data_IF_266532877058
#
_entry.id   IF_266532877058
#
_cell.length_a   1.000
_cell.length_b   1.000
_cell.length_c   1.000
_cell.angle_alpha   90.00
_cell.angle_beta   90.00
_cell.angle_gamma   90.00
#
_symmetry.space_group_name_H-M   'P 1'
#
loop_
_entity.id
_entity.type
_entity.pdbx_description
1 polymer ?
#
# COMPACT_ATOMS: atom_id res chain seq x y z
N UNK A 1 6.57 21.43 4.42
CA UNK A 1 6.24 19.98 3.66
C UNK A 1 7.54 20.19 3.30
N UNK A 2 7.60 18.81 3.52
CA UNK A 2 9.34 18.26 2.54
C UNK A 2 9.11 18.37 1.11
N UNK A 3 10.18 19.00 0.37
CA UNK A 3 10.41 18.79 -1.16
C UNK A 3 9.57 17.79 -2.01
N UNK A 4 8.83 17.69 -2.23
CA UNK A 4 7.72 16.60 -3.49
C UNK A 4 8.79 16.94 -4.78
N UNK A 5 8.79 15.81 -5.57
CA UNK A 5 9.24 15.59 -6.67
C UNK A 5 8.08 14.96 -7.71
N UNK A 6 8.55 15.46 -9.15
CA UNK A 6 7.67 14.25 -10.05
C UNK A 6 7.21 12.96 -9.59
N UNK A 7 5.63 12.67 -10.08
CA UNK A 7 5.85 11.21 -9.79
C UNK A 7 6.51 9.94 -10.12
N UNK A 8 6.82 10.39 -11.42
CA UNK A 8 7.98 9.34 -12.07
C UNK A 8 9.28 9.09 -11.04
N UNK A 9 9.59 10.24 -10.77
CA UNK A 9 11.39 10.76 -10.34
C UNK A 9 10.74 10.19 -9.04
N UNK A 10 9.69 10.52 -8.07
CA UNK A 10 9.61 9.37 -7.04
C UNK A 10 9.53 7.81 -6.77
N UNK A 11 8.60 7.34 -7.97
CA UNK A 11 8.61 6.01 -8.27
C UNK A 11 10.53 5.60 -8.69
N UNK A 12 11.28 6.44 -9.26
CA UNK A 12 12.64 5.96 -9.80
C UNK A 12 14.17 6.00 -8.50
N UNK A 13 13.27 6.30 -7.30
CA UNK A 13 13.88 6.84 -6.35
C UNK A 13 13.45 5.50 -4.79
N UNK A 14 12.53 4.71 -5.42
CA UNK A 14 11.68 3.61 -4.41
C UNK A 14 13.03 2.77 -3.82
N UNK A 15 13.72 2.04 -4.92
CA UNK A 15 15.09 1.08 -4.43
C UNK A 15 15.53 2.04 -3.63
N UNK A 16 16.72 2.53 -3.35
CA UNK A 16 17.24 3.66 -2.70
C UNK A 16 16.60 4.07 -1.32
N UNK A 17 15.36 4.54 -1.84
CA UNK A 17 14.16 4.38 -0.40
C UNK A 17 14.14 3.57 0.32
N UNK A 18 13.50 2.45 -0.63
CA UNK A 18 13.81 1.05 0.33
C UNK A 18 15.29 0.63 0.81
N UNK A 19 16.26 0.97 0.62
CA UNK A 19 17.52 0.34 1.18
C UNK A 19 17.91 1.17 2.79
N UNK A 20 17.65 2.69 2.23
CA UNK A 20 17.65 3.57 3.40
C UNK A 20 16.61 3.27 4.48
N UNK A 21 15.36 3.44 4.25
CA UNK A 21 14.19 2.70 5.20
C UNK A 21 14.59 1.64 6.02
N UNK A 22 15.22 0.48 5.41
CA UNK A 22 15.68 -1.28 6.32
C UNK A 22 16.31 -0.06 6.75
N UNK A 23 17.43 0.20 7.37
CA UNK A 23 18.46 0.95 8.12
C UNK A 23 17.85 1.41 9.19
N UNK A 24 17.28 2.42 8.61
CA UNK A 24 16.34 3.56 9.62
C UNK A 24 15.05 2.96 10.19
N UNK A 25 14.51 2.14 10.18
CA UNK A 25 13.68 1.75 10.66
C UNK A 25 13.88 0.11 11.19
N UNK A 26 14.80 -0.28 11.40
CA UNK A 26 15.64 -1.13 11.75
C UNK A 26 16.30 -1.22 13.18
N UNK A 27 16.87 0.31 13.24
CA UNK A 27 17.80 1.09 14.31
C UNK A 27 16.31 1.41 15.31
N UNK A 28 15.13 1.96 14.92
CA UNK A 28 14.23 2.80 15.11
C UNK A 28 13.66 1.33 16.27
N UNK A 29 13.47 0.21 15.61
CA UNK A 29 12.52 -1.03 16.08
C UNK A 29 13.48 -1.64 16.86
N UNK A 30 15.20 -1.64 16.97
CA UNK A 30 15.71 -1.97 18.31
C UNK A 30 15.34 -1.29 19.10
N UNK A 31 15.32 0.12 19.03
CA UNK A 31 15.23 1.20 20.10
C UNK A 31 13.69 0.99 20.86
N UNK A 32 12.65 0.45 20.22
CA UNK A 32 11.34 0.45 21.03
C UNK A 32 11.13 -0.76 21.55
N UNK A 33 10.28 -0.83 22.56
CA UNK A 33 9.72 -1.47 23.13
C UNK A 33 8.16 -2.15 22.52
N UNK A 34 8.47 -3.12 21.97
CA UNK A 34 6.99 -3.60 21.14
C UNK A 34 6.40 -4.85 22.21
N UNK A 35 6.71 -4.59 23.51
CA UNK A 35 5.96 -6.03 24.23
C UNK A 35 4.28 -6.17 23.82
N UNK A 36 4.18 -4.86 24.08
CA UNK A 36 2.47 -4.58 23.60
C UNK A 36 1.76 -5.14 22.42
N UNK A 37 2.56 -5.11 21.76
CA UNK A 37 2.12 -5.54 20.10
C UNK A 37 2.90 -7.09 20.24
N UNK A 38 3.20 -8.17 21.49
CA UNK A 38 3.49 -9.40 21.44
C UNK A 38 2.03 -10.25 21.81
N UNK A 39 1.23 -9.97 22.29
CA UNK A 39 -0.23 -10.14 22.79
C UNK A 39 -1.51 -9.28 22.33
N UNK A 40 -2.47 -10.03 22.40
CA UNK A 40 -3.51 -9.70 22.13
C UNK A 40 -4.34 -9.10 20.77
N UNK A 41 -4.85 -8.18 20.38
CA UNK A 41 -5.11 -7.79 18.94
C UNK A 41 -4.52 -6.63 18.53
N UNK A 42 -4.02 -6.66 17.81
CA UNK A 42 -3.18 -5.40 16.95
C UNK A 42 -4.01 -4.54 15.91
N UNK A 43 -4.42 -2.98 16.41
CA UNK A 43 -5.07 -2.23 15.47
C UNK A 43 -4.31 -1.69 14.64
N UNK A 44 -4.19 -1.47 13.52
CA UNK A 44 -3.90 -0.88 12.36
C UNK A 44 -4.71 0.41 11.81
N UNK A 45 -3.90 1.65 12.34
CA UNK A 45 -5.23 2.92 11.86
C UNK A 45 -4.75 3.89 10.60
N UNK A 46 -5.47 3.72 9.34
CA UNK A 46 -4.82 5.00 8.63
C UNK A 46 -5.73 5.33 8.16
N UNK A 47 -5.31 6.24 7.00
CA UNK A 47 -6.25 6.96 6.20
C UNK A 47 -5.60 7.30 4.94
N UNK A 48 -6.51 7.11 3.85
CA UNK A 48 -5.88 6.86 2.61
C UNK A 48 -4.69 5.93 2.48
N UNK A 49 -3.51 6.14 1.55
CA UNK A 49 -2.32 5.15 1.51
C UNK A 49 -2.35 4.30 2.60
N UNK A 50 -2.16 5.48 3.46
CA UNK A 50 -1.76 4.66 5.03
C UNK A 50 -2.72 3.51 5.69
N UNK A 51 -4.13 3.75 5.13
CA UNK A 51 -5.23 2.51 5.68
C UNK A 51 -4.92 1.32 4.76
N UNK A 52 -4.37 1.70 3.35
CA UNK A 52 -4.18 0.28 3.06
C UNK A 52 -2.99 -0.34 2.62
N UNK A 53 -2.31 0.49 3.39
CA UNK A 53 -0.78 -0.06 4.00
C UNK A 53 -0.92 -0.78 5.24
N UNK A 54 -1.60 -0.05 6.19
CA UNK A 54 -2.47 -1.06 7.21
C UNK A 54 -3.45 -1.98 7.26
N UNK A 55 -4.08 -2.27 6.22
CA UNK A 55 -5.00 -3.48 5.86
C UNK A 55 -3.77 -4.41 5.23
N UNK A 56 -2.88 -4.51 4.56
CA UNK A 56 -1.87 -4.86 4.08
C UNK A 56 -1.23 -5.65 5.12
N UNK A 57 -0.38 -5.01 6.21
CA UNK A 57 -0.08 -5.10 7.04
C UNK A 57 -0.79 -5.87 8.31
N UNK A 58 -2.06 -5.48 8.40
CA UNK A 58 -3.02 -6.67 8.86
C UNK A 58 -2.76 -7.90 8.88
N UNK A 59 -2.91 -8.01 7.23
CA UNK A 59 -2.92 -9.17 6.45
C UNK A 59 -1.57 -10.12 6.94
N UNK A 60 -0.63 -9.43 6.84
CA UNK A 60 1.00 -9.86 7.41
C UNK A 60 0.98 -10.33 8.62
N UNK A 61 0.26 -9.88 9.56
CA UNK A 61 0.66 -9.91 11.36
C UNK A 61 -0.34 -11.45 11.11
N UNK A 62 -1.85 -11.35 10.10
CA UNK A 62 -2.39 -12.34 10.98
C UNK A 62 -1.78 -14.02 10.03
N UNK A 63 -1.12 -13.71 8.87
CA UNK A 63 -0.22 -14.96 8.31
C UNK A 63 0.99 -15.00 9.39
N UNK A 64 1.17 -14.44 10.20
CA UNK A 64 2.68 -14.76 11.17
C UNK A 64 1.96 -14.88 12.73
N UNK A 65 0.74 -15.35 12.34
CA UNK A 65 0.17 -16.06 13.96
C UNK A 65 0.19 -15.06 14.86
N UNK A 66 -0.23 -13.60 14.66
CA UNK A 66 -0.90 -12.44 15.52
C UNK A 66 -2.51 -11.84 14.92
N UNK A 67 -3.09 -11.88 16.15
CA UNK A 67 -4.24 -10.96 16.00
C UNK A 67 -4.17 -9.37 15.26
N UNK A 68 -4.73 -9.01 14.17
CA UNK A 68 -4.60 -8.36 13.70
C UNK A 68 -6.01 -7.68 12.62
N UNK A 69 -6.47 -6.34 12.82
CA UNK A 69 -7.26 -5.57 12.21
C UNK A 69 -6.68 -4.17 11.66
N UNK A 70 -7.44 -3.38 10.79
CA UNK A 70 -7.25 -2.62 9.76
C UNK A 70 -8.40 -1.85 10.27
N UNK A 71 -8.38 -0.41 11.13
CA UNK A 71 -9.65 0.29 10.62
C UNK A 71 -9.00 1.96 10.45
N UNK A 72 -9.71 2.12 9.26
CA UNK A 72 -9.71 3.62 9.15
C UNK A 72 -10.11 4.70 10.05
N UNK A 73 -9.17 5.18 10.19
CA UNK A 73 -9.06 6.72 11.04
C UNK A 73 -10.57 7.23 11.89
N UNK A 74 -11.51 7.62 10.48
CA UNK A 74 -12.63 7.95 11.42
C UNK A 74 -13.27 7.09 12.06
N UNK A 75 -13.09 5.56 12.01
CA UNK A 75 -14.09 4.30 12.64
C UNK A 75 -13.45 4.99 14.30
N UNK A 76 -12.28 5.40 14.45
CA UNK A 76 -11.90 5.36 16.00
C UNK A 76 -11.84 6.80 16.14
N UNK A 77 -12.22 7.95 15.24
CA UNK A 77 -11.89 9.17 15.71
C UNK A 77 -12.50 10.19 16.85
N UNK A 78 -13.76 9.09 17.17
CA UNK A 78 -13.88 9.97 18.64
C UNK A 78 -15.09 8.49 19.31
N UNK A 79 -14.13 7.37 18.97
CA UNK A 79 -14.47 6.32 19.50
C UNK A 79 -14.27 6.43 21.10
N UNK A 80 -14.83 5.68 21.88
CA UNK A 80 -14.71 5.87 23.42
C UNK A 80 -13.77 4.22 23.81
N UNK A 81 -14.51 3.81 22.94
CA UNK A 81 -14.29 1.95 23.12
C UNK A 81 -13.70 1.69 22.55
N UNK A 82 -12.35 0.59 23.13
CA UNK A 82 -11.39 0.23 22.07
C UNK A 82 -12.08 -0.90 21.06
N UNK A 83 -11.00 -0.86 19.99
CA UNK A 83 -11.21 -1.75 18.78
C UNK A 83 -10.42 -3.00 18.87
N UNK A 84 -9.20 -2.91 19.64
CA UNK A 84 -8.24 -3.61 20.13
C UNK A 84 -7.36 -3.33 21.18
N UNK A 85 -5.91 -4.48 21.43
CA UNK A 85 -5.65 -4.27 22.72
C UNK A 85 -4.46 -3.07 22.67
N UNK A 86 -3.43 -3.40 21.46
CA UNK A 86 -2.63 -1.82 20.78
C UNK A 86 -2.78 -1.37 19.38
N UNK A 87 -2.81 -0.34 19.34
CA UNK A 87 -2.20 0.37 18.24
C UNK A 87 -1.21 0.58 17.53
N UNK A 88 -1.41 0.61 16.10
CA UNK A 88 -0.33 1.33 15.53
C UNK A 88 -1.15 2.37 14.53
N UNK A 89 -0.85 3.31 14.48
CA UNK A 89 -0.98 4.63 13.60
C UNK A 89 -0.10 4.93 12.66
N UNK A 90 -0.56 4.83 11.11
CA UNK A 90 0.33 4.67 10.44
C UNK A 90 -0.01 6.05 9.26
N UNK A 91 0.65 6.98 9.24
CA UNK A 91 0.70 8.41 8.77
C UNK A 91 1.92 8.60 8.02
N UNK A 92 2.26 8.62 6.37
CA UNK A 92 3.37 9.18 5.53
C UNK A 92 4.28 10.43 6.20
N UNK A 93 3.37 11.93 6.34
CA UNK A 93 3.92 13.14 7.09
C UNK A 93 3.43 12.91 8.70
N UNK A 94 3.41 11.93 9.55
CA UNK A 94 2.98 12.19 10.37
C UNK A 94 2.45 12.93 11.01
N UNK A 95 1.44 13.76 10.26
CA UNK A 95 0.26 14.57 10.43
C UNK A 95 -1.12 14.60 10.45
N UNK A 96 -1.68 13.66 9.72
CA UNK A 96 -3.26 12.87 9.83
C UNK A 96 -3.64 12.86 10.75
N UNK A 97 -4.80 13.96 10.84
CA UNK A 97 -5.51 14.04 12.11
C UNK A 97 -6.23 12.94 12.09
N UNK A 98 -6.22 12.44 11.96
CA UNK A 98 -7.70 11.06 11.89
C UNK A 98 -7.28 9.70 12.64
N UNK A 99 -5.91 9.79 12.20
CA UNK A 99 -4.86 8.49 13.11
C UNK A 99 -4.25 9.05 14.57
N UNK A 100 -4.21 10.17 14.26
CA UNK A 100 -3.37 11.13 15.60
C UNK A 100 -4.28 11.27 16.74
N UNK A 101 -5.94 11.77 16.17
CA UNK A 101 -6.58 12.18 17.09
C UNK A 101 -6.82 10.70 17.65
N UNK A 102 -7.41 9.39 16.64
CA UNK A 102 -7.91 8.27 17.84
C UNK A 102 -6.44 7.13 18.31
N UNK A 103 -5.25 7.68 18.23
CA UNK A 103 -4.30 7.08 19.25
C UNK A 103 -4.39 8.31 20.40
N UNK A 104 -4.47 9.58 20.26
CA UNK A 104 -4.44 10.43 21.40
C UNK A 104 -5.21 9.97 22.86
N UNK A 105 -6.69 9.38 21.98
CA UNK A 105 -7.45 8.74 23.32
C UNK A 105 -7.27 7.27 24.26
N UNK A 106 -6.02 7.20 23.70
CA UNK A 106 -5.59 5.70 24.17
C UNK A 106 -4.33 5.72 25.07
N UNK A 107 -4.22 4.44 25.87
CA UNK A 107 -2.88 4.44 26.77
C UNK A 107 -1.83 4.80 26.19
N UNK A 108 -0.64 5.38 26.31
CA UNK A 108 0.52 5.40 25.53
C UNK A 108 1.55 4.39 25.25
N UNK A 109 1.67 3.76 26.61
CA UNK A 109 2.05 2.32 26.76
C UNK A 109 1.75 1.21 25.36
N UNK A 110 0.32 1.73 24.62
CA UNK A 110 -0.15 0.58 23.86
C UNK A 110 -0.17 1.08 22.48
N UNK A 111 0.52 2.41 21.97
CA UNK A 111 0.11 3.53 20.94
C UNK A 111 1.50 3.37 20.29
N UNK A 112 1.66 2.72 19.13
CA UNK A 112 2.20 3.09 18.21
C UNK A 112 2.45 4.66 16.87
N UNK A 113 3.32 4.95 16.45
CA UNK A 113 3.24 5.66 15.12
C UNK A 113 4.33 5.32 14.10
N UNK A 114 3.97 4.93 12.82
CA UNK A 114 4.91 4.55 11.70
C UNK A 114 4.51 6.13 11.14
N UNK A 115 5.73 7.04 10.66
CA UNK A 115 5.60 8.26 9.75
C UNK A 115 7.55 8.05 9.05
N UNK A 116 7.55 9.01 7.98
CA UNK A 116 8.69 9.21 7.57
C UNK A 116 9.94 10.01 8.34
N UNK A 117 9.59 10.64 9.20
CA UNK A 117 10.15 11.24 10.34
C UNK A 117 9.75 10.67 11.70
N UNK A 118 10.16 10.64 12.62
CA UNK A 118 9.95 10.23 13.80
C UNK A 118 9.77 11.39 14.55
N UNK A 119 10.16 12.97 14.27
CA UNK A 119 10.15 13.98 14.91
C UNK A 119 8.44 14.93 14.07
N UNK A 120 7.37 13.80 14.13
CA UNK A 120 6.37 14.82 13.36
C UNK A 120 5.21 14.86 14.27
N UNK A 121 3.95 15.85 14.24
CA UNK A 121 3.12 16.32 14.95
C UNK A 121 2.47 14.64 15.96
N UNK A 122 2.42 13.61 15.27
CA UNK A 122 2.26 12.25 15.59
C UNK A 122 2.35 11.88 16.77
N UNK A 123 3.92 12.25 17.29
CA UNK A 123 4.66 11.76 18.21
C UNK A 123 4.22 12.02 19.57
N UNK A 124 3.25 13.55 19.61
CA UNK A 124 2.57 14.14 20.82
C UNK A 124 0.90 12.77 21.09
N UNK A 125 0.99 11.81 19.86
CA UNK A 125 -0.95 11.14 20.17
C UNK A 125 0.04 10.29 20.66
N UNK A 126 1.04 8.96 20.51
CA UNK A 126 1.82 8.40 20.70
C UNK A 126 3.03 7.86 21.50
N UNK A 127 2.91 5.92 22.27
CA UNK A 127 3.73 6.60 23.22
C UNK A 127 5.20 6.08 22.35
N UNK A 128 5.03 5.53 21.33
CA UNK A 128 6.84 5.39 20.88
C UNK A 128 6.43 5.26 19.16
N UNK A 129 7.18 6.28 18.44
CA UNK A 129 7.56 6.44 16.80
C UNK A 129 8.43 6.20 15.64
N UNK A 130 8.00 5.54 15.08
CA UNK A 130 9.05 4.27 14.22
C UNK A 130 9.04 5.10 12.95
N UNK A 131 10.51 6.17 12.84
CA UNK A 131 10.94 6.77 11.60
C UNK A 131 10.96 5.57 10.16
N UNK A 132 10.41 5.94 9.41
CA UNK A 132 11.23 4.95 7.77
C UNK A 132 11.80 5.69 7.49
N UNK A 133 12.40 6.95 7.47
CA UNK A 133 13.51 6.90 6.48
C UNK A 133 13.35 7.15 5.06
N UNK A 134 12.33 6.93 4.26
CA UNK A 134 11.99 6.79 3.32
C UNK A 134 12.29 8.00 2.21
N UNK A 135 12.76 9.05 2.66
CA UNK A 135 12.87 9.63 2.12
C UNK A 135 12.38 10.47 1.32
N UNK A 136 12.61 11.29 0.01
CA UNK A 136 11.47 12.63 -0.40
C UNK A 136 10.20 11.80 -1.18
N UNK A 137 9.01 12.39 -1.05
CA UNK A 137 7.82 11.76 -1.92
C UNK A 137 7.54 12.62 -2.94
N UNK A 138 6.36 11.83 -3.58
CA UNK A 138 5.28 12.58 -4.80
C UNK A 138 3.97 13.01 -3.85
N UNK A 139 2.99 13.57 -4.88
CA UNK A 139 1.95 13.49 -4.21
C UNK A 139 0.75 13.13 -5.60
N UNK A 140 0.67 12.17 -5.99
CA UNK A 140 0.39 10.46 -4.27
C UNK A 140 1.65 10.56 -3.98
N UNK A 141 1.11 9.41 -2.88
CA UNK A 141 2.25 8.61 -2.22
C UNK A 141 3.25 7.60 -2.93
N UNK A 142 4.46 7.12 -2.99
CA UNK A 142 5.03 6.49 -3.70
C UNK A 142 6.01 6.03 -2.41
N UNK A 143 7.25 6.28 -1.91
CA UNK A 143 8.29 6.29 -1.55
C UNK A 143 7.72 5.85 -0.29
N UNK A 144 7.28 6.75 0.74
CA UNK A 144 6.44 6.84 1.75
C UNK A 144 5.34 5.60 2.08
N UNK A 145 4.50 4.93 1.23
CA UNK A 145 3.94 3.97 1.29
C UNK A 145 4.78 2.38 1.38
N UNK A 146 5.92 2.74 0.40
CA UNK A 146 7.12 1.74 0.13
C UNK A 146 7.15 1.58 1.73
N UNK A 147 7.99 2.40 2.56
CA UNK A 147 8.59 2.61 3.77
C UNK A 147 7.55 2.20 4.73
N UNK A 148 6.29 2.53 4.88
CA UNK A 148 5.49 2.03 5.44
C UNK A 148 5.20 0.76 5.49
N UNK A 149 5.09 -0.37 4.21
CA UNK A 149 4.95 -1.47 4.22
C UNK A 149 5.99 -2.27 4.75
N UNK A 150 7.37 -1.45 4.50
CA UNK A 150 8.43 -2.44 5.19
C UNK A 150 8.66 -2.19 6.28
N UNK A 151 7.85 -1.04 6.75
CA UNK A 151 8.22 -0.70 8.57
C UNK A 151 7.29 -1.57 9.21
N UNK A 152 5.91 -1.92 8.85
CA UNK A 152 5.14 -3.04 9.12
C UNK A 152 5.38 -4.36 8.98
N UNK A 153 6.25 -4.94 8.02
CA UNK A 153 6.92 -6.13 7.59
C UNK A 153 8.02 -6.23 8.92
N UNK A 154 8.81 -5.01 9.28
CA UNK A 154 9.75 -5.53 9.94
C UNK A 154 9.03 -5.48 10.99
N UNK A 155 8.25 -5.26 11.60
CA UNK A 155 7.58 -4.97 12.76
C UNK A 155 6.90 -6.61 12.99
N UNK A 156 6.07 -7.04 11.83
CA UNK A 156 5.49 -8.49 11.76
C UNK A 156 6.62 -9.44 11.80
N UNK A 157 7.78 -9.46 11.28
CA UNK A 157 9.19 -10.09 11.61
C UNK A 157 9.47 -10.14 13.35
N UNK A 158 9.02 -8.84 13.95
CA UNK A 158 9.36 -9.25 15.43
C UNK A 158 8.47 -9.94 16.23
N UNK A 159 7.34 -9.37 16.24
CA UNK A 159 6.25 -9.50 16.87
C UNK A 159 5.49 -11.11 16.63
N UNK A 160 5.58 -11.57 15.34
CA UNK A 160 5.04 -12.92 14.93
C UNK A 160 5.97 -13.88 14.28
N UNK A 161 5.78 -14.71 14.01
CA UNK A 161 6.54 -15.66 13.04
C UNK A 161 7.21 -15.07 12.01
N UNK A 162 8.80 -15.48 12.04
CA UNK A 162 9.33 -14.70 11.15
C UNK A 162 9.20 -15.46 9.87
N UNK A 163 9.67 -14.67 8.62
CA UNK A 163 8.99 -15.16 6.78
C UNK A 163 10.08 -16.00 6.59
N UNK A 164 11.13 -16.02 6.96
CA UNK A 164 12.65 -16.03 6.15
C UNK A 164 12.91 -15.28 5.25
N UNK A 165 12.19 -13.80 4.58
CA UNK A 165 12.22 -13.13 3.63
C UNK A 165 14.01 -12.31 4.36
N UNK A 166 14.90 -12.51 3.12
CA UNK A 166 16.14 -11.30 3.47
C UNK A 166 15.93 -9.88 3.03
N UNK A 167 15.26 -8.93 3.90
CA UNK A 167 15.30 -7.74 3.63
C UNK A 167 16.13 -7.35 3.29
N UNK A 168 17.55 -7.90 2.99
CA UNK A 168 18.80 -7.31 2.62
C UNK A 168 18.24 -6.80 0.84
N UNK A 169 17.67 -7.95 0.67
CA UNK A 169 17.70 -8.23 -0.82
C UNK A 169 16.36 -6.91 -1.66
N UNK A 170 15.77 -6.35 -0.74
CA UNK A 170 14.45 -5.78 -0.86
C UNK A 170 14.76 -4.77 -2.34
N UNK A 171 15.60 -3.87 -1.71
CA UNK A 171 15.53 -2.65 -3.18
C UNK A 171 16.22 -3.56 -4.44
N UNK A 172 17.15 -4.21 -4.42
CA UNK A 172 17.63 -5.10 -5.79
C UNK A 172 16.73 -5.54 -6.74
N UNK A 173 15.79 -6.75 -5.51
CA UNK A 173 14.44 -7.09 -5.71
C UNK A 173 13.65 -6.17 -6.57
N UNK A 174 13.56 -5.00 -6.05
CA UNK A 174 12.63 -4.04 -6.83
C UNK A 174 13.52 -3.57 -8.42
N UNK A 175 14.37 -2.86 -7.84
CA UNK A 175 15.62 -2.65 -9.36
C UNK A 175 15.20 -3.74 -10.53
N UNK A 176 15.32 -5.33 -9.70
CA UNK A 176 15.14 -5.99 -11.08
C UNK A 176 13.35 -6.58 -11.59
N UNK A 177 12.88 -6.50 -10.05
CA UNK A 177 11.35 -6.19 -11.05
C UNK A 177 10.57 -5.21 -11.96
N UNK A 178 11.80 -4.03 -12.15
CA UNK A 178 11.61 -2.77 -12.80
C UNK A 178 12.04 -3.09 -13.70
N UNK A 179 13.41 -3.85 -14.12
CA UNK A 179 14.09 -3.89 -15.17
C UNK A 179 13.31 -4.65 -16.33
N UNK A 180 12.45 -6.14 -15.72
CA UNK A 180 11.81 -7.31 -16.27
C UNK A 180 10.30 -6.74 -16.33
N UNK A 181 10.05 -5.74 -15.78
CA UNK A 181 8.48 -5.57 -16.22
C UNK A 181 7.86 -4.00 -17.18
N UNK A 182 9.13 -3.54 -17.79
CA UNK A 182 8.73 -2.31 -18.14
C UNK A 182 8.08 -2.60 -19.45
N UNK A 183 8.44 -3.72 -20.59
CA UNK A 183 7.58 -3.64 -21.58
C UNK A 183 6.11 -4.21 -21.27
N UNK A 184 6.15 -5.00 -20.50
CA UNK A 184 4.26 -5.78 -19.71
C UNK A 184 3.50 -4.35 -19.11
N UNK A 185 4.41 -3.27 -18.36
CA UNK A 185 3.71 -2.47 -17.69
C UNK A 185 3.15 -1.61 -18.91
N UNK A 186 3.83 -1.24 -20.51
CA UNK A 186 3.67 -0.41 -21.47
C UNK A 186 2.66 -1.11 -22.02
N UNK A 187 2.49 -2.15 -21.99
CA UNK A 187 1.45 -2.96 -22.82
C UNK A 187 -0.45 -2.97 -21.96
N UNK A 188 0.39 -2.90 -20.68
CA UNK A 188 -0.83 -2.65 -19.34
C UNK A 188 -1.23 -1.26 -19.55
N UNK A 189 -0.17 -0.30 -19.75
CA UNK A 189 -1.39 0.90 -19.59
C UNK A 189 -1.79 1.09 -21.04
N UNK A 190 -1.43 0.48 -22.27
CA UNK A 190 -2.46 0.61 -23.63
C UNK A 190 -3.50 0.09 -23.32
N UNK A 191 -3.41 -1.30 -22.82
CA UNK A 191 -4.93 -2.41 -22.55
C UNK A 191 -6.05 -1.52 -21.55
N UNK A 192 -5.80 -0.95 -20.57
CA UNK A 192 -5.93 0.34 -19.85
C UNK A 192 -6.82 1.58 -19.92
N UNK A 193 -5.93 2.18 -21.18
CA UNK A 193 -5.88 3.87 -21.32
C UNK A 193 -7.57 3.82 -22.20
N UNK A 194 -8.01 5.00 -21.90
CA UNK A 194 -9.85 5.28 -22.06
C UNK A 194 -10.59 4.75 -21.59
N UNK A 195 -10.47 3.38 -20.22
CA UNK A 195 -11.11 2.64 -19.81
C UNK A 195 -12.21 3.58 -18.81
N UNK A 196 -13.87 3.69 -18.71
CA UNK A 196 -14.41 4.48 -17.97
C UNK A 196 -14.64 4.30 -16.68
N UNK A 197 -14.08 2.90 -15.95
CA UNK A 197 -13.66 2.75 -14.56
C UNK A 197 -12.78 1.26 -14.49
N UNK A 198 -12.29 1.43 -13.27
CA UNK A 198 -10.95 0.47 -13.12
C UNK A 198 -11.52 -0.14 -11.60
N UNK A 199 -11.47 -1.62 -11.71
CA UNK A 199 -11.30 -2.08 -10.28
C UNK A 199 -9.98 -2.73 -10.15
N UNK A 200 -9.93 -2.70 -9.00
CA UNK A 200 -8.37 -3.17 -8.40
C UNK A 200 -8.72 -4.49 -7.22
N UNK A 201 -8.22 -5.94 -7.80
CA UNK A 201 -8.95 -6.94 -6.97
C UNK A 201 -7.69 -8.11 -6.04
N UNK A 202 -7.78 -8.67 -5.44
CA UNK A 202 -6.71 -9.17 -4.28
C UNK A 202 -7.40 -9.85 -3.15
N UNK A 203 -6.32 -10.67 -2.44
CA UNK A 203 -7.00 -11.41 -1.04
C UNK A 203 -5.71 -11.40 -0.38
N UNK A 204 -6.12 -11.40 0.81
CA UNK A 204 -5.19 -11.21 1.58
C UNK A 204 -4.46 -9.52 2.19
N UNK A 205 -3.00 -9.69 1.87
CA UNK A 205 -2.18 -8.90 1.78
C UNK A 205 -2.66 -8.35 0.04
N UNK A 206 -2.81 -8.66 -0.81
CA UNK A 206 -2.96 -8.33 -1.98
C UNK A 206 -4.21 -7.32 -2.39
N UNK A 207 -5.37 -7.72 -0.99
CA UNK A 207 -6.42 -6.64 -0.94
C UNK A 207 -5.52 -5.17 -0.69
N UNK A 208 -5.28 -4.59 0.15
CA UNK A 208 -4.67 -3.85 0.69
C UNK A 208 -3.17 -2.93 -0.38
N UNK A 209 -2.94 -3.91 -1.31
CA UNK A 209 -1.96 -3.44 -2.87
C UNK A 209 -3.40 -3.09 -3.43
N UNK A 210 -4.49 -4.39 -3.90
CA UNK A 210 -5.53 -3.19 -4.65
C UNK A 210 -6.49 -1.96 -4.44
N UNK A 211 -6.31 -1.65 -2.97
CA UNK A 211 -7.10 -1.14 -2.15
C UNK A 211 -5.39 0.84 -2.74
N UNK A 212 -4.47 0.29 -2.28
CA UNK A 212 -3.45 1.65 -2.67
C UNK A 212 -3.67 2.12 -4.52
N UNK A 213 -3.82 0.82 -5.23
CA UNK A 213 -3.96 1.16 -6.73
C UNK A 213 -5.46 1.32 -7.34
N UNK A 214 -6.24 1.36 -6.36
CA UNK A 214 -7.57 2.08 -6.93
C UNK A 214 -7.33 3.87 -6.27
N UNK A 215 -6.32 3.65 -5.33
CA UNK A 215 -6.02 5.02 -5.05
C UNK A 215 -5.49 5.88 -5.29
N UNK A 216 -4.59 5.54 -6.36
CA UNK A 216 -3.49 5.97 -7.36
C UNK A 216 -4.38 6.23 -8.26
N UNK A 217 -5.31 5.42 -8.91
CA UNK A 217 -6.56 5.57 -10.01
C UNK A 217 -7.32 6.97 -10.32
N UNK A 218 -7.62 6.86 -9.04
CA UNK A 218 -8.42 8.25 -8.63
C UNK A 218 -7.82 9.56 -8.25
N UNK A 219 -6.59 9.82 -8.02
CA UNK A 219 -5.77 10.40 -7.49
C UNK A 219 -5.16 10.81 -8.51
N UNK A 220 -4.25 10.16 -9.36
CA UNK A 220 -3.36 9.99 -10.76
C UNK A 220 -4.31 10.74 -12.05
N UNK A 221 -4.72 9.49 -12.11
CA UNK A 221 -5.53 9.43 -13.40
C UNK A 221 -6.91 9.68 -13.25
N UNK A 222 -7.38 10.23 -12.02
CA UNK A 222 -9.08 10.71 -12.39
C UNK A 222 -10.08 9.97 -12.94
N UNK A 223 -9.88 9.02 -12.78
CA UNK A 223 -10.73 7.96 -13.33
C UNK A 223 -11.86 7.55 -12.04
N UNK A 224 -13.16 6.54 -11.48
CA UNK A 224 -13.68 5.85 -11.13
C UNK A 224 -12.93 4.33 -10.49
N UNK A 225 -12.42 4.13 -9.59
CA UNK A 225 -11.41 2.86 -9.17
C UNK A 225 -11.92 2.47 -8.11
N UNK A 226 -12.24 0.80 -7.66
CA UNK A 226 -12.69 0.39 -6.57
C UNK A 226 -11.69 -0.96 -6.31
N UNK A 227 -11.14 -0.92 -5.03
CA UNK A 227 -11.05 -2.15 -4.69
C UNK A 227 -11.78 -3.57 -4.00
N UNK A 228 -11.64 -4.34 -4.22
CA UNK A 228 -11.94 -5.61 -3.92
C UNK A 228 -11.45 -6.37 -3.15
N UNK A 229 -11.70 -7.69 -2.21
CA UNK A 229 -11.37 -9.03 -2.23
C UNK A 229 -12.03 -10.15 -2.98
N UNK A 230 -10.62 -10.61 -3.70
CA UNK A 230 -11.10 -11.43 -4.48
C UNK A 230 -12.30 -11.87 -4.71
N UNK A 231 -12.51 -12.92 -3.59
CA UNK A 231 -13.62 -13.69 -3.23
C UNK A 231 -15.12 -12.37 -3.22
N UNK A 232 -15.33 -11.65 -2.68
CA UNK A 232 -16.30 -11.22 -2.33
C UNK A 232 -16.53 -10.19 -3.74
N UNK A 233 -15.56 -9.55 -4.69
CA UNK A 233 -15.38 -9.61 -5.65
C UNK A 233 -16.42 -10.25 -6.86
N UNK A 234 -16.55 -12.03 -6.55
CA UNK A 234 -17.08 -13.26 -7.50
C UNK A 234 -18.59 -12.98 -7.05
N UNK A 235 -18.82 -12.03 -5.97
CA UNK A 235 -20.26 -12.42 -5.48
C UNK A 235 -21.43 -10.65 -5.70
N UNK A 236 -21.08 -10.27 -6.97
CA UNK A 236 -21.75 -9.58 -7.07
C UNK A 236 -20.83 -7.91 -7.78
N UNK A 237 -19.91 -7.65 -7.27
CA UNK A 237 -19.19 -6.29 -7.83
C UNK A 237 -18.52 -6.77 -9.04
N UNK A 238 -18.15 -7.15 -9.51
CA UNK A 238 -17.86 -7.99 -11.13
C UNK A 238 -19.07 -7.57 -11.75
N UNK A 239 -20.60 -7.06 -11.72
CA UNK A 239 -21.48 -7.22 -12.50
C UNK A 239 -21.18 -6.17 -13.73
N UNK A 240 -20.81 -4.99 -13.14
CA UNK A 240 -20.96 -3.50 -13.98
C UNK A 240 -19.17 -3.71 -15.46
N UNK A 241 -18.48 -4.74 -14.76
CA UNK A 241 -18.01 -4.58 -16.11
C UNK A 241 -17.75 -5.13 -16.86
N UNK A 242 -17.35 -4.69 -18.02
CA UNK A 242 -17.93 -4.81 -19.21
C UNK A 242 -16.61 -4.26 -20.38
N UNK A 243 -16.41 -4.43 -21.74
CA UNK A 243 -15.03 -3.91 -22.53
C UNK A 243 -14.90 -2.54 -22.57
N UNK A 244 -15.81 -1.30 -21.71
CA UNK A 244 -15.76 -0.42 -21.61
C UNK A 244 -15.09 -0.12 -20.04
N UNK A 245 -14.81 -1.14 -19.31
CA UNK A 245 -13.84 -1.13 -18.57
C UNK A 245 -12.61 -1.78 -18.02
N UNK A 246 -11.65 -1.73 -16.57
CA UNK A 246 -10.38 -3.10 -16.89
C UNK A 246 -10.49 -3.30 -15.64
N UNK A 247 -9.92 -4.54 -15.28
CA UNK A 247 -9.57 -4.70 -13.88
C UNK A 247 -7.85 -5.06 -13.62
N UNK A 248 -7.35 -4.79 -12.72
CA UNK A 248 -5.95 -5.03 -12.59
C UNK A 248 -6.04 -6.18 -11.35
N UNK A 249 -5.48 -7.18 -11.27
CA UNK A 249 -5.88 -8.13 -10.25
C UNK A 249 -4.34 -8.57 -9.85
N UNK A 250 -4.86 -8.98 -8.49
CA UNK A 250 -3.24 -9.05 -7.83
C UNK A 250 -3.25 -10.88 -7.06
N UNK A 251 -2.08 -11.22 -7.47
CA UNK A 251 -2.36 -12.72 -6.90
C UNK A 251 -1.77 -14.40 -7.44
N UNK A 252 -1.92 -14.51 -6.70
CA UNK A 252 -1.14 -16.01 -7.32
C UNK A 252 -2.21 -17.50 -7.47
N UNK A 253 -3.40 -17.58 -6.83
CA UNK A 253 -4.00 -18.09 -6.36
C UNK A 253 -5.88 -18.05 -7.18
N UNK A 254 -6.64 -18.37 -6.93
CA UNK A 254 -7.85 -17.62 -7.59
C UNK A 254 -7.66 -16.42 -8.54
N UNK A 255 -6.92 -15.40 -8.11
CA UNK A 255 -6.91 -14.84 -9.13
C UNK A 255 -6.19 -14.75 -10.51
N UNK A 256 -5.43 -15.83 -10.88
CA UNK A 256 -5.19 -16.39 -12.12
C UNK A 256 -6.15 -16.86 -12.78
N UNK A 257 -7.27 -17.80 -12.99
CA UNK A 257 -8.64 -18.43 -12.89
C UNK A 257 -9.26 -16.90 -13.05
N UNK A 258 -9.24 -16.11 -12.20
CA UNK A 258 -10.43 -14.94 -12.73
C UNK A 258 -9.82 -13.81 -13.43
N UNK A 259 -8.49 -13.63 -13.68
CA UNK A 259 -8.16 -13.09 -14.80
C UNK A 259 -7.89 -13.57 -16.05
N UNK A 260 -8.24 -14.90 -16.28
CA UNK A 260 -8.35 -15.58 -17.51
C UNK A 260 -10.34 -15.53 -17.44
N UNK A 261 -10.93 -15.59 -16.50
CA UNK A 261 -12.46 -15.49 -16.59
C UNK A 261 -12.99 -14.06 -17.62
N UNK A 262 -12.43 -13.06 -16.68
CA UNK A 262 -12.38 -11.55 -17.20
C UNK A 262 -11.68 -11.18 -18.71
N UNK A 263 -10.41 -11.72 -18.83
CA UNK A 263 -10.54 -11.54 -20.09
C UNK A 263 -10.92 -12.25 -21.35
N UNK A 264 -11.80 -13.25 -21.10
CA UNK A 264 -12.88 -14.40 -21.97
C UNK A 264 -14.08 -13.66 -21.74
N UNK A 265 -14.47 -12.86 -20.53
CA UNK A 265 -15.38 -11.96 -21.02
C UNK A 265 -15.17 -10.49 -22.01
N UNK A 266 -13.84 -10.27 -22.14
CA UNK A 266 -13.76 -9.08 -22.46
C UNK A 266 -13.18 -8.01 -22.10
N UNK A 267 -13.11 -8.42 -20.93
CA UNK A 267 -12.69 -7.03 -20.19
C UNK A 267 -11.28 -7.03 -19.75
N UNK A 268 -10.63 -6.24 -20.14
CA UNK A 268 -9.39 -5.74 -20.33
C UNK A 268 -8.89 -5.94 -18.66
N UNK A 269 -7.78 -6.31 -18.88
CA UNK A 269 -7.58 -6.95 -17.36
C UNK A 269 -6.11 -7.26 -17.51
N UNK A 270 -5.57 -6.89 -16.30
CA UNK A 270 -3.49 -6.93 -15.99
C UNK A 270 -3.93 -7.89 -14.76
N UNK A 271 -3.04 -8.91 -14.97
CA UNK A 271 -2.60 -9.72 -13.83
C UNK A 271 -1.41 -9.32 -13.33
N UNK A 272 -0.83 -8.88 -12.20
CA UNK A 272 0.23 -8.83 -11.04
C UNK A 272 0.15 -9.92 -10.51
N UNK A 273 1.86 -11.19 -10.42
CA UNK A 273 1.63 -12.39 -10.05
C UNK A 273 3.12 -13.12 -10.33
N UNK A 274 3.03 -13.77 -9.31
CA UNK A 274 4.48 -14.61 -9.41
C UNK A 274 4.90 -15.78 -10.45
N UNK A 275 3.23 -16.41 -10.39
CA UNK A 275 3.35 -17.55 -11.55
C UNK A 275 3.60 -17.29 -12.75
N UNK A 276 3.67 -18.01 -13.39
CA UNK A 276 3.98 -18.38 -15.35
C UNK A 276 2.68 -18.50 -15.89
N UNK A 277 2.42 -17.46 -15.85
CA UNK A 277 0.91 -17.64 -16.96
C UNK A 277 0.73 -16.91 -18.22
N UNK A 278 0.44 -17.70 -19.16
CA UNK A 278 0.12 -17.61 -20.95
C UNK A 278 -0.90 -16.54 -20.57
N UNK A 279 -0.34 -15.25 -21.62
CA UNK A 279 -1.13 -14.41 -21.65
C UNK A 279 -2.02 -14.77 -22.87
N UNK A 280 -3.46 -13.96 -23.12
CA UNK A 280 -4.33 -13.85 -24.15
C UNK A 280 -4.87 -12.77 -24.48
N UNK A 281 -5.56 -12.75 -25.47
CA UNK A 281 -6.42 -11.53 -25.63
C UNK A 281 -7.47 -10.87 -24.65
N UNK A 282 -7.22 -9.50 -24.68
CA UNK A 282 -7.41 -8.57 -23.27
C UNK A 282 -6.80 -8.95 -21.98
N UNK A 283 -5.41 -9.62 -21.80
CA UNK A 283 -4.88 -10.02 -20.51
C UNK A 283 -3.34 -9.90 -20.88
N UNK A 284 -2.97 -8.71 -20.34
CA UNK A 284 -1.25 -8.57 -20.22
C UNK A 284 -1.32 -9.24 -18.47
N UNK A 285 0.07 -9.98 -18.82
CA UNK A 285 0.61 -10.55 -17.33
C UNK A 285 1.88 -10.15 -17.07
N UNK A 286 2.16 -9.46 -15.50
CA UNK A 286 3.24 -8.64 -15.19
C UNK A 286 3.66 -9.75 -14.26
N UNK A 287 4.42 -10.23 -14.77
CA UNK A 287 5.39 -11.16 -13.60
C UNK A 287 6.07 -10.78 -12.43
N UNK A 288 6.26 -10.92 -11.29
CA UNK A 288 6.78 -10.30 -10.33
C UNK A 288 7.68 -11.79 -9.43
N UNK A 289 9.05 -11.24 -8.98
CA UNK A 289 9.47 -12.39 -8.09
C UNK A 289 8.98 -13.29 -6.81
N UNK A 290 8.63 -14.25 -7.22
CA UNK A 290 8.09 -14.82 -5.69
C UNK A 290 9.07 -14.54 -4.48
N UNK A 291 8.04 -14.14 -3.24
CA UNK A 291 8.80 -14.44 -1.90
C UNK A 291 7.92 -14.71 -0.89
N UNK A 292 9.13 -15.20 0.58
CA UNK A 292 8.24 -15.81 1.28
C UNK A 292 7.07 -14.93 2.59
N UNK A 293 7.25 -13.77 2.07
CA UNK A 293 6.42 -12.35 2.81
C UNK A 293 5.44 -11.73 1.64
N UNK A 294 4.46 -12.16 2.07
CA UNK A 294 3.57 -11.25 1.35
C UNK A 294 3.89 -9.78 1.29
N UNK A 295 4.17 -9.16 2.56
CA UNK A 295 4.71 -7.66 2.64
C UNK A 295 5.57 -7.38 1.63
N UNK A 296 6.76 -8.11 0.90
CA UNK A 296 7.74 -8.06 0.40
C UNK A 296 7.29 -8.37 -1.03
N UNK A 297 6.02 -9.51 -1.27
CA UNK A 297 5.18 -9.05 -2.86
C UNK A 297 4.86 -7.74 -2.85
N UNK A 298 3.86 -7.58 -2.12
CA UNK A 298 3.02 -6.23 -1.90
C UNK A 298 4.12 -4.80 -2.64
N UNK A 299 5.30 -5.03 -1.76
CA UNK A 299 6.29 -3.47 -2.74
C UNK A 299 6.64 -3.93 -3.40
N UNK A 300 6.81 -5.41 -4.33
CA UNK A 300 7.28 -5.75 -5.72
C UNK A 300 5.95 -6.11 -6.60
N UNK A 301 4.84 -5.79 -6.00
CA UNK A 301 3.65 -5.47 -6.85
C UNK A 301 3.07 -4.12 -7.05
N UNK A 302 3.31 -2.94 -5.99
CA UNK A 302 3.14 -1.54 -5.93
C UNK A 302 4.40 -1.11 -7.26
N UNK A 303 5.40 -1.29 -7.58
CA UNK A 303 5.94 -0.67 -8.53
C UNK A 303 5.60 -0.80 -9.80
N UNK A 304 5.01 -1.83 -10.86
CA UNK A 304 4.44 -2.11 -11.96
C UNK A 304 3.16 -1.52 -12.16
N UNK A 305 2.12 -1.08 -10.63
CA UNK A 305 1.24 -0.72 -10.53
C UNK A 305 1.06 0.96 -11.01
N UNK A 306 2.24 1.39 -9.92
CA UNK A 306 2.46 2.66 -10.43
C UNK A 306 3.13 3.61 -11.34
N UNK A 307 4.27 2.58 -12.25
CA UNK A 307 4.43 2.86 -13.40
C UNK A 307 3.26 2.87 -14.50
N UNK A 308 2.44 1.94 -14.78
CA UNK A 308 0.81 1.91 -15.23
C UNK A 308 0.03 3.01 -14.95
N UNK A 309 0.04 3.39 -13.74
CA UNK A 309 -0.85 5.08 -13.34
C UNK A 309 0.11 6.08 -13.66
N UNK A 310 1.35 6.27 -13.65
CA UNK A 310 2.11 7.22 -14.47
C UNK A 310 1.79 7.26 -15.99
N UNK A 311 1.37 5.76 -16.96
CA UNK A 311 1.70 6.00 -17.73
C UNK A 311 0.52 6.41 -18.59
N UNK A 312 -0.69 5.93 -17.57
CA UNK A 312 -2.24 6.37 -17.87
C UNK A 312 -2.57 7.97 -17.55
N UNK A 313 -1.75 8.74 -16.69
CA UNK A 313 -2.12 9.80 -16.73
C UNK A 313 -1.42 10.56 -17.55
N UNK A 314 0.11 10.10 -17.89
CA UNK A 314 0.72 11.02 -18.77
C UNK A 314 -0.07 10.92 -20.14
N UNK A 315 -0.67 9.52 -20.55
CA UNK A 315 -1.54 9.58 -21.54
C UNK A 315 -2.81 10.05 -21.55
N UNK A 316 -3.37 10.93 -20.24
CA UNK A 316 -4.76 11.78 -20.31
C UNK A 316 -4.12 12.95 -20.12
N UNK A 317 -3.11 13.33 -20.39
CA UNK A 317 -2.01 14.86 -20.11
C UNK A 317 -2.93 15.38 -18.82
N UNK A 318 -2.93 14.53 -17.48
CA UNK A 318 -3.60 14.79 -16.48
C UNK A 318 -1.70 15.52 -15.56
N UNK A 319 -1.89 16.66 -14.65
CA UNK A 319 -0.57 16.84 -13.75
C UNK A 319 -0.67 15.85 -12.78
N UNK A 320 -0.25 14.67 -12.23
CA UNK A 320 -0.31 13.94 -11.22
C UNK A 320 -0.38 14.58 -9.91
N UNK A 321 0.66 15.56 -9.69
CA UNK A 321 1.04 16.11 -8.17
C UNK A 321 0.00 17.21 -8.32
N UNK A 322 -0.95 17.49 -8.92
CA UNK A 322 -1.97 18.54 -8.76
C UNK A 322 -2.89 18.26 -8.44
N UNK A 323 -3.92 18.23 -7.13
CA UNK A 323 -4.96 17.73 -6.93
C UNK A 323 -5.94 18.47 -7.11
N UNK A 324 -7.23 18.71 -7.35
CA UNK A 324 -8.03 19.51 -8.15
C UNK A 324 -9.05 20.02 -6.39
N UNK A 325 -8.86 19.20 -5.58
CA UNK A 325 -9.58 19.65 -4.33
C UNK A 325 -8.47 19.21 -3.35
N UNK A 326 -8.47 20.45 -2.17
CA UNK A 326 -7.59 20.16 -0.93
C UNK A 326 -8.99 20.61 -0.19
N UNK A 327 -8.63 19.88 1.31
CA UNK A 327 -9.39 20.18 2.62
C UNK A 327 -8.00 20.52 3.59
N UNK A 328 -8.65 21.43 4.40
CA UNK A 328 -7.61 22.34 5.54
C UNK A 328 -7.48 21.89 6.92
N UNK A 329 -8.67 20.93 7.09
CA UNK A 329 -8.56 20.52 8.36
C UNK A 329 -8.26 18.97 8.59
N UNK A 330 -7.30 18.06 7.41
CA UNK A 330 -6.89 16.87 7.63
C UNK A 330 -5.37 16.44 7.95
N UNK A 331 -5.00 17.93 8.21
CA UNK A 331 -3.57 17.52 8.77
C UNK A 331 -3.28 18.62 9.95
N UNK A 332 -2.52 18.00 10.85
CA UNK A 332 -1.88 19.04 12.14
C UNK A 332 -1.11 19.95 11.30
N UNK A 333 -1.14 20.86 12.63
CA UNK A 333 0.35 21.79 12.12
C UNK A 333 1.14 21.37 12.10
N UNK A 334 2.25 21.82 11.61
CA UNK A 334 4.09 21.48 11.65
C UNK A 334 4.56 22.04 12.92
N UNK A 335 5.24 21.14 13.84
CA UNK A 335 6.33 21.26 14.52
C UNK A 335 6.59 22.45 14.40
N UNK A 336 6.57 23.41 15.07
CA UNK A 336 7.69 24.94 15.20
C UNK A 336 8.97 24.80 14.91
#
# INVERSE_FOLDING_TARGET
>A
MPARVPFRDAIDLEPQALRNALGTTGKALDAADLTALGTGTIGLIGIGASLYAGIAGAAQLRAQGRRAIALAGGELYDAAVDAADAYIAVSASGRSVEPARATALRPRAVTFGIAQAADTPMQDSVGQMIGTGSGIDSGPNTTSYMGSLLALALIAERVGTPSGFDWTTIGDLLEATRASTTTAVARAGKLLAGKRALDCVGANVAYGTAGYAALLLREAVRVPAQNWDTLNFLHGPMEPNDPGTGVIVYGDGREVQLAADLAGFGIATVLITSNDVAERDNLVVIRIPATSNGLATAILAALPTQLIIADLAEAAGLPVCVFRYRQTDTKLPEVA
#
